data_IF_819460386769
#
_entry.id   IF_819460386769
#
_cell.length_a   1.000
_cell.length_b   1.000
_cell.length_c   1.000
_cell.angle_alpha   90.00
_cell.angle_beta   90.00
_cell.angle_gamma   90.00
#
_symmetry.space_group_name_H-M   'P 1'
#
loop_
_entity.id
_entity.type
_entity.pdbx_description
1 polymer ?
#
# COMPACT_ATOMS: atom_id res chain seq x y z
N UNK A 1 22.07 -32.20 21.84
CA UNK A 1 20.15 -32.37 21.59
C UNK A 1 19.71 -30.97 21.69
N UNK A 2 20.04 -29.91 20.67
CA UNK A 2 19.42 -28.55 20.79
C UNK A 2 17.82 -28.26 20.77
N UNK A 3 17.97 -27.80 22.17
CA UNK A 3 16.55 -27.43 22.38
C UNK A 3 16.21 -26.09 21.45
N UNK A 4 15.13 -26.87 20.21
CA UNK A 4 14.15 -25.36 19.74
C UNK A 4 13.60 -24.63 20.59
N UNK A 5 14.20 -23.76 21.12
CA UNK A 5 13.32 -22.42 21.88
C UNK A 5 12.34 -22.15 21.25
N UNK A 6 11.05 -22.08 21.32
CA UNK A 6 10.02 -21.65 20.23
C UNK A 6 9.90 -20.11 20.69
N UNK A 7 10.23 -19.54 19.41
CA UNK A 7 10.33 -18.04 19.27
C UNK A 7 9.06 -17.08 20.23
N UNK A 8 9.60 -16.58 20.91
CA UNK A 8 8.44 -16.02 22.11
C UNK A 8 7.45 -15.00 20.42
N UNK A 9 6.43 -15.24 20.35
CA UNK A 9 5.64 -14.19 19.86
C UNK A 9 5.35 -12.77 20.54
N UNK A 10 6.08 -11.55 19.77
CA UNK A 10 5.92 -10.34 20.57
C UNK A 10 4.34 -10.20 20.70
N UNK A 11 4.07 -9.35 21.46
CA UNK A 11 2.76 -9.02 21.91
C UNK A 11 2.12 -8.10 20.72
N UNK A 12 1.23 -8.02 19.80
CA UNK A 12 0.58 -7.31 18.80
C UNK A 12 0.47 -5.86 19.44
N UNK A 13 1.78 -4.96 18.60
CA UNK A 13 2.17 -3.98 19.01
C UNK A 13 1.14 -2.61 18.88
N UNK A 14 0.06 -2.26 19.65
CA UNK A 14 -1.73 -1.96 19.19
C UNK A 14 -1.03 -0.70 19.12
N UNK A 15 -0.21 -0.07 19.45
CA UNK A 15 0.14 1.43 19.53
C UNK A 15 0.42 1.95 18.03
N UNK A 16 1.63 0.83 17.10
CA UNK A 16 1.56 0.73 15.64
C UNK A 16 0.23 0.75 15.25
N UNK A 17 -0.62 -0.38 15.61
CA UNK A 17 -1.84 -0.86 14.77
C UNK A 17 -2.91 0.40 14.82
N UNK A 18 -2.90 1.19 15.96
CA UNK A 18 -3.48 2.59 16.22
C UNK A 18 -3.24 3.67 15.17
N UNK A 19 -1.63 3.45 14.95
CA UNK A 19 -1.12 4.85 14.31
C UNK A 19 -1.51 4.08 13.08
N UNK A 20 -1.46 3.08 12.16
CA UNK A 20 -2.35 3.18 10.64
C UNK A 20 -3.27 3.30 10.93
N UNK A 21 -4.40 2.57 11.90
CA UNK A 21 -5.76 2.90 11.67
C UNK A 21 -6.50 4.26 11.30
N UNK A 22 -5.31 4.94 12.10
CA UNK A 22 -6.05 6.68 11.55
C UNK A 22 -5.95 6.92 10.05
N UNK A 23 -4.75 6.58 9.50
CA UNK A 23 -4.97 6.26 7.88
C UNK A 23 -6.12 6.09 7.84
N UNK A 24 -6.72 5.04 7.76
CA UNK A 24 -8.16 4.32 7.38
C UNK A 24 -8.79 5.17 7.36
N UNK A 25 -8.88 5.94 8.73
CA UNK A 25 -10.33 6.46 9.16
C UNK A 25 -10.19 7.65 8.23
N UNK A 26 -8.77 8.54 8.43
CA UNK A 26 -9.12 9.53 7.59
C UNK A 26 -9.21 9.61 6.36
N UNK A 27 -8.56 8.22 5.02
CA UNK A 27 -8.82 8.14 4.22
C UNK A 27 -10.68 7.34 3.91
N UNK A 28 -10.67 6.84 4.87
CA UNK A 28 -12.21 6.88 4.96
C UNK A 28 -13.74 7.88 4.65
N UNK A 29 -13.23 8.46 5.57
CA UNK A 29 -13.27 9.88 5.84
C UNK A 29 -13.65 11.10 4.58
N UNK A 30 -12.47 11.36 3.91
CA UNK A 30 -12.43 11.75 2.63
C UNK A 30 -12.84 10.96 1.31
N UNK A 31 -12.94 9.60 1.32
CA UNK A 31 -13.75 8.96 0.42
C UNK A 31 -15.16 9.20 0.61
N UNK A 32 -16.03 9.49 2.24
CA UNK A 32 -16.83 9.90 2.18
C UNK A 32 -17.65 10.82 1.53
N UNK A 33 -16.95 12.18 2.33
CA UNK A 33 -16.83 13.68 1.05
C UNK A 33 -16.88 13.82 -0.04
N UNK A 34 -16.04 13.28 -0.95
CA UNK A 34 -16.04 12.85 -1.92
C UNK A 34 -16.35 12.27 -3.25
N UNK A 35 -17.36 11.30 -2.25
CA UNK A 35 -18.32 10.36 -2.61
C UNK A 35 -17.58 9.46 -3.54
N UNK A 36 -16.40 9.39 -3.50
CA UNK A 36 -15.43 8.27 -3.84
C UNK A 36 -15.93 7.19 -4.88
N UNK A 37 -17.21 6.82 -4.19
CA UNK A 37 -17.79 5.59 -5.34
C UNK A 37 -18.45 6.11 -6.32
N UNK A 38 -18.92 6.53 -6.01
CA UNK A 38 -20.07 7.40 -7.87
C UNK A 38 -18.98 8.06 -8.46
N UNK A 39 -17.87 8.74 -7.87
CA UNK A 39 -17.03 9.55 -8.92
C UNK A 39 -16.13 8.76 -9.42
N UNK A 40 -15.66 7.45 -8.88
CA UNK A 40 -15.27 6.92 -9.60
C UNK A 40 -15.62 5.62 -10.47
N UNK A 41 -17.27 5.43 -10.22
CA UNK A 41 -17.72 4.51 -10.81
C UNK A 41 -18.52 5.13 -12.67
N UNK A 42 -18.77 6.29 -12.17
CA UNK A 42 -19.28 7.42 -13.23
C UNK A 42 -17.59 7.36 -14.54
N UNK A 43 -16.32 7.95 -13.47
CA UNK A 43 -15.28 7.82 -14.81
C UNK A 43 -14.54 6.50 -15.21
N UNK A 44 -15.13 4.72 -14.01
CA UNK A 44 -14.67 3.73 -15.26
C UNK A 44 -15.81 3.58 -16.47
N UNK A 45 -17.17 3.82 -15.86
CA UNK A 45 -18.03 3.50 -17.74
C UNK A 45 -18.20 4.57 -18.75
N UNK A 46 -17.56 5.28 -18.07
CA UNK A 46 -17.57 6.93 -19.31
C UNK A 46 -16.59 5.88 -20.27
N UNK A 47 -16.95 6.92 -21.88
CA UNK A 47 -16.51 6.33 -22.69
C UNK A 47 -14.94 7.69 -22.96
N UNK A 48 -13.77 7.24 -23.05
CA UNK A 48 -12.39 8.35 -23.24
C UNK A 48 -11.47 7.83 -23.05
N UNK A 49 -9.87 8.81 -22.79
CA UNK A 49 -8.94 8.55 -22.51
C UNK A 49 -9.19 8.60 -20.78
N UNK A 50 -10.02 9.32 -20.08
CA UNK A 50 -10.17 9.42 -18.67
C UNK A 50 -10.34 8.32 -17.79
N UNK A 51 -11.71 7.08 -18.89
CA UNK A 51 -11.66 5.70 -18.26
C UNK A 51 -10.84 4.82 -18.23
N UNK A 52 -9.60 4.95 -19.76
CA UNK A 52 -8.51 3.81 -19.56
C UNK A 52 -7.39 4.28 -18.39
N UNK A 53 -7.67 5.66 -18.44
CA UNK A 53 -6.27 6.19 -17.88
C UNK A 53 -6.90 5.59 -15.93
N UNK A 54 -8.01 5.83 -15.61
CA UNK A 54 -8.38 4.86 -14.05
C UNK A 54 -8.43 3.81 -14.39
N UNK A 55 -8.47 3.03 -15.44
CA UNK A 55 -8.70 1.60 -15.10
C UNK A 55 -7.20 1.11 -14.91
N UNK A 56 -6.29 1.42 -16.22
CA UNK A 56 -4.89 1.98 -15.63
C UNK A 56 -4.80 2.08 -14.20
N UNK A 57 -4.57 3.17 -13.44
CA UNK A 57 -4.68 3.71 -12.40
C UNK A 57 -4.89 2.17 -11.20
N UNK A 58 -6.18 1.91 -11.57
CA UNK A 58 -6.68 0.98 -10.55
C UNK A 58 -5.66 -0.58 -10.78
N UNK A 59 -5.90 -0.99 -12.46
CA UNK A 59 -5.00 -2.29 -12.30
C UNK A 59 -3.47 -2.10 -12.05
N UNK A 60 -2.56 -0.66 -12.01
CA UNK A 60 -1.71 -0.52 -11.00
C UNK A 60 -1.53 -0.27 -9.46
N UNK A 61 -2.70 0.01 -8.79
CA UNK A 61 -2.67 0.17 -7.64
C UNK A 61 -3.30 -1.37 -6.68
N UNK A 62 -4.05 -2.07 -7.77
CA UNK A 62 -4.13 -3.80 -7.59
C UNK A 62 -2.73 -4.48 -7.29
N UNK A 63 -1.72 -3.66 -8.44
CA UNK A 63 -0.31 -4.36 -8.50
C UNK A 63 0.62 -4.15 -7.23
N UNK A 64 0.25 -2.81 -7.33
CA UNK A 64 1.30 -2.41 -5.81
C UNK A 64 0.73 -2.77 -4.77
N UNK A 65 -0.55 -3.20 -4.29
CA UNK A 65 -1.19 -3.96 -3.25
C UNK A 65 -0.68 -5.23 -3.25
N UNK A 66 -0.77 -6.12 -4.34
CA UNK A 66 -0.36 -7.47 -4.36
C UNK A 66 1.25 -7.36 -3.58
N UNK A 67 1.90 -6.85 -4.56
CA UNK A 67 3.98 -6.62 -4.09
C UNK A 67 4.08 -5.99 -2.72
N UNK A 68 2.84 -5.37 -2.47
CA UNK A 68 3.42 -5.00 -0.81
C UNK A 68 2.57 -6.01 -0.12
N UNK A 69 1.58 -6.85 -0.52
CA UNK A 69 0.96 -8.06 0.48
C UNK A 69 2.23 -9.16 0.12
N UNK A 70 2.96 -9.33 -0.85
CA UNK A 70 4.00 -10.06 -0.89
C UNK A 70 5.18 -10.08 -0.39
N UNK A 71 5.36 -8.42 -0.12
CA UNK A 71 7.00 -8.33 0.56
C UNK A 71 6.66 -8.37 2.39
N UNK A 72 5.29 -8.21 2.37
CA UNK A 72 4.50 -8.42 3.82
C UNK A 72 4.52 -9.55 4.49
N UNK A 73 4.04 -10.26 3.91
CA UNK A 73 3.52 -11.68 3.75
C UNK A 73 3.95 -12.59 3.44
N UNK A 74 4.71 -12.80 2.15
CA UNK A 74 5.25 -13.66 1.30
C UNK A 74 6.48 -14.07 1.93
N UNK A 75 7.28 -13.40 2.07
CA UNK A 75 9.01 -12.72 2.33
C UNK A 75 9.16 -13.57 3.54
N UNK A 76 8.41 -13.06 4.92
CA UNK A 76 8.21 -13.47 6.02
C UNK A 76 7.74 -15.26 6.80
N UNK A 77 6.76 -15.10 5.94
CA UNK A 77 5.84 -16.34 6.12
C UNK A 77 6.79 -17.58 5.13
N UNK A 78 7.14 -17.59 4.21
CA UNK A 78 7.60 -18.59 3.08
C UNK A 78 8.83 -18.93 3.52
N UNK A 79 9.94 -17.97 3.60
CA UNK A 79 11.33 -17.83 3.42
C UNK A 79 11.62 -18.28 4.55
N UNK A 80 11.23 -17.91 5.48
CA UNK A 80 11.25 -17.26 7.24
C UNK A 80 13.20 -16.69 7.51
N UNK A 81 13.04 -15.78 6.08
CA UNK A 81 14.27 -14.58 6.10
C UNK A 81 13.72 -13.59 6.49
N UNK A 82 13.69 -12.24 7.42
CA UNK A 82 13.22 -11.46 8.15
C UNK A 82 14.25 -10.29 6.64
N UNK A 83 13.59 -10.15 5.50
CA UNK A 83 13.96 -9.07 4.57
C UNK A 83 14.69 -7.97 5.16
N UNK A 84 15.85 -7.59 5.09
CA UNK A 84 16.68 -6.42 5.30
C UNK A 84 16.33 -5.05 4.43
N UNK A 85 15.20 -4.51 4.79
CA UNK A 85 14.86 -3.25 4.25
C UNK A 85 15.99 -2.00 4.42
N UNK A 86 16.82 -2.10 5.35
CA UNK A 86 18.25 -0.97 4.78
C UNK A 86 19.31 -1.45 3.90
N UNK A 87 19.08 -2.73 3.52
CA UNK A 87 20.24 -3.34 2.74
C UNK A 87 19.72 -3.81 1.18
N UNK A 88 18.41 -2.84 1.13
CA UNK A 88 17.47 -3.63 0.20
C UNK A 88 17.92 -3.64 -1.23
N UNK A 89 19.06 -3.05 -1.62
CA UNK A 89 20.05 -2.94 -3.03
C UNK A 89 20.94 -4.39 -2.89
N UNK A 90 21.37 -4.82 -1.93
CA UNK A 90 22.04 -5.99 -1.55
C UNK A 90 21.70 -7.35 -2.13
N UNK A 91 20.10 -7.60 -1.99
CA UNK A 91 19.50 -8.67 -2.33
C UNK A 91 18.90 -8.40 -4.04
N UNK A 92 19.38 -9.04 -4.92
CA UNK A 92 18.89 -8.99 -6.26
C UNK A 92 17.42 -9.06 -6.56
N UNK A 93 16.61 -9.37 -5.37
CA UNK A 93 14.88 -9.68 -5.48
C UNK A 93 14.69 -8.17 -4.97
N UNK A 94 15.18 -7.93 -3.70
CA UNK A 94 14.83 -6.85 -3.27
C UNK A 94 14.73 -5.40 -4.32
N UNK A 95 15.88 -5.58 -4.59
CA UNK A 95 16.84 -4.72 -5.32
C UNK A 95 15.76 -3.90 -6.77
N UNK A 96 14.73 -4.81 -7.81
CA UNK A 96 14.42 -4.76 -8.46
C UNK A 96 12.52 -4.26 -8.04
N UNK A 97 11.95 -5.01 -6.96
CA UNK A 97 10.66 -4.79 -6.34
C UNK A 97 10.52 -3.55 -6.43
N UNK A 98 11.47 -3.32 -5.12
CA UNK A 98 11.10 -1.60 -4.87
C UNK A 98 10.59 -0.52 -5.94
N UNK A 99 11.80 -0.50 -6.84
CA UNK A 99 11.72 0.27 -7.97
C UNK A 99 10.63 0.48 -8.51
N UNK A 100 10.32 -0.93 -8.85
CA UNK A 100 9.15 -1.25 -9.74
C UNK A 100 7.81 -1.12 -8.94
N UNK A 101 7.93 -1.19 -7.83
CA UNK A 101 6.49 -0.82 -6.76
C UNK A 101 6.59 0.71 -6.67
N UNK A 102 7.63 1.23 -6.87
CA UNK A 102 7.47 2.87 -6.37
C UNK A 102 7.40 3.50 -8.14
N UNK A 103 7.86 3.55 -8.85
CA UNK A 103 7.22 3.71 -10.12
C UNK A 103 5.61 3.25 -10.64
N UNK A 104 5.04 2.39 -10.13
CA UNK A 104 3.72 1.91 -10.13
C UNK A 104 3.19 2.67 -9.63
N UNK A 105 3.12 3.06 -8.12
CA UNK A 105 2.79 3.87 -7.12
C UNK A 105 2.42 5.24 -7.89
N UNK A 106 3.66 5.80 -8.42
CA UNK A 106 4.00 7.72 -9.19
C UNK A 106 2.76 7.69 -10.63
N UNK A 107 2.81 6.47 -11.02
CA UNK A 107 2.17 6.25 -12.56
C UNK A 107 0.44 6.19 -11.87
N UNK A 108 0.60 5.27 -10.90
CA UNK A 108 -1.00 4.60 -10.90
C UNK A 108 -1.63 6.12 -10.05
N UNK A 109 -0.82 6.54 -8.88
CA UNK A 109 -1.59 8.05 -8.63
C UNK A 109 -1.56 9.44 -9.57
N UNK A 110 -0.68 9.35 -10.53
CA UNK A 110 -1.03 10.44 -11.24
C UNK A 110 -1.56 10.07 -12.54
N UNK A 111 -2.15 9.34 -12.94
CA UNK A 111 -2.73 8.35 -13.86
C UNK A 111 -3.92 8.71 -13.46
N UNK A 112 -4.70 8.24 -11.87
CA UNK A 112 -6.10 8.59 -11.74
C UNK A 112 -6.29 9.93 -11.24
N UNK A 113 -4.91 10.90 -10.47
CA UNK A 113 -5.39 12.82 -10.34
C UNK A 113 -5.87 13.10 -11.83
N UNK A 114 -4.55 12.55 -12.84
CA UNK A 114 -5.06 13.50 -14.43
C UNK A 114 -6.47 13.02 -14.91
N UNK A 115 -7.04 11.72 -14.28
CA UNK A 115 -8.23 10.91 -14.89
C UNK A 115 -9.41 12.19 -14.05
N UNK A 116 -9.72 12.49 -12.52
CA UNK A 116 -10.32 12.85 -11.83
C UNK A 116 -10.22 14.28 -12.14
N UNK A 117 -8.78 14.83 -12.34
CA UNK A 117 -8.89 16.05 -12.88
C UNK A 117 -9.27 16.99 -14.30
N UNK A 118 -9.47 15.65 -15.22
CA UNK A 118 -10.34 15.73 -16.66
C UNK A 118 -11.62 16.64 -16.34
N UNK A 119 -11.96 16.07 -15.39
CA UNK A 119 -13.65 15.99 -15.30
C UNK A 119 -13.98 16.97 -13.89
N UNK A 120 -12.74 17.31 -12.75
CA UNK A 120 -13.46 17.75 -11.86
C UNK A 120 -12.29 18.88 -11.56
N UNK A 121 -12.75 19.69 -10.46
CA UNK A 121 -11.56 21.22 -10.01
C UNK A 121 -10.18 20.03 -9.57
N UNK A 122 -8.73 20.74 -10.00
CA UNK A 122 -7.33 19.92 -9.39
C UNK A 122 -8.00 19.56 -7.99
N UNK A 123 -8.60 20.83 -7.14
CA UNK A 123 -8.23 20.76 -5.71
C UNK A 123 -9.14 19.11 -5.20
N UNK A 124 -10.36 19.10 -5.85
CA UNK A 124 -11.22 18.00 -5.61
C UNK A 124 -10.75 16.39 -6.14
N UNK A 125 -9.97 16.82 -7.16
CA UNK A 125 -9.31 15.75 -7.86
C UNK A 125 -8.15 14.96 -7.04
N UNK A 126 -7.50 15.84 -6.32
CA UNK A 126 -6.00 15.31 -5.19
C UNK A 126 -6.73 15.31 -3.84
N UNK A 127 -7.75 15.29 -3.22
CA UNK A 127 -8.22 14.90 -2.15
C UNK A 127 -9.07 13.52 -2.81
N UNK A 128 -10.05 13.28 -3.58
CA UNK A 128 -10.39 12.09 -4.02
C UNK A 128 -9.05 10.89 -4.45
N UNK A 129 -8.16 11.41 -5.44
CA UNK A 129 -7.06 10.80 -5.60
C UNK A 129 -6.39 10.06 -4.15
N UNK A 130 -6.16 11.35 -3.39
CA UNK A 130 -5.26 10.85 -1.81
C UNK A 130 -6.00 10.06 -1.15
N UNK A 131 -7.86 10.00 -1.36
CA UNK A 131 -8.61 9.63 -0.01
C UNK A 131 -8.33 7.68 -0.84
N UNK A 132 -8.14 7.50 -2.07
CA UNK A 132 -7.90 6.06 -2.72
C UNK A 132 -6.59 5.42 -1.92
N UNK A 133 -5.31 5.91 -2.02
CA UNK A 133 -4.60 5.81 -1.80
C UNK A 133 -4.34 5.78 -0.17
N UNK A 134 -4.75 6.59 0.40
CA UNK A 134 -4.74 6.49 2.07
C UNK A 134 -6.03 5.24 2.50
N UNK A 135 -6.84 4.98 1.52
CA UNK A 135 -7.51 3.60 2.16
C UNK A 135 -6.74 2.62 2.09
N UNK A 136 -6.17 2.46 0.73
CA UNK A 136 -5.21 1.14 0.80
C UNK A 136 -4.35 1.13 1.38
N UNK A 137 -3.10 1.92 1.17
CA UNK A 137 -1.89 1.96 2.06
C UNK A 137 -2.31 1.77 3.66
N UNK A 138 -3.35 2.67 4.32
CA UNK A 138 -3.99 1.95 5.44
C UNK A 138 -4.17 1.06 5.85
N UNK A 139 -5.39 0.20 4.73
CA UNK A 139 -5.38 -1.33 5.35
C UNK A 139 -4.13 -2.24 4.94
N UNK A 140 -3.39 -1.54 3.86
CA UNK A 140 -2.40 -3.03 3.79
C UNK A 140 -1.07 -2.56 5.22
N UNK A 141 -1.34 -1.12 5.71
CA UNK A 141 -0.41 -1.25 7.06
C UNK A 141 -0.47 -1.79 7.74
N UNK A 142 -2.60 -2.03 8.40
CA UNK A 142 -2.87 -2.41 9.14
C UNK A 142 -2.71 -4.33 9.45
N UNK A 143 -2.21 -4.96 8.52
CA UNK A 143 -1.43 -5.84 8.69
C UNK A 143 0.02 -6.09 9.53
N UNK A 144 -0.44 -6.75 10.67
CA UNK A 144 1.17 -6.81 11.45
C UNK A 144 1.96 -7.53 10.80
N UNK A 145 3.22 -6.97 11.00
CA UNK A 145 4.18 -7.90 10.41
C UNK A 145 5.13 -8.51 11.75
N UNK A 146 5.66 -9.62 11.56
CA UNK A 146 7.09 -9.75 12.73
C UNK A 146 8.16 -8.90 12.39
N UNK A 147 8.73 -8.47 14.10
CA UNK A 147 9.56 -7.68 13.60
C UNK A 147 10.62 -8.54 14.70
N UNK A 148 11.85 -7.45 13.84
CA UNK A 148 12.88 -8.41 14.38
C UNK A 148 13.61 -7.94 15.85
N UNK A 149 13.49 -8.73 16.56
CA UNK A 149 13.89 -8.56 17.87
C UNK A 149 15.56 -7.78 17.75
N UNK A 150 16.23 -7.06 18.84
CA UNK A 150 17.56 -6.88 18.58
C UNK A 150 18.03 -8.04 18.92
N UNK A 151 19.24 -8.52 18.53
CA UNK A 151 19.78 -9.59 18.68
C UNK A 151 20.94 -8.87 20.69
N UNK A 152 20.71 -9.02 21.36
CA UNK A 152 21.07 -8.65 22.69
C UNK A 152 22.91 -9.32 22.10
N UNK A 153 23.65 -8.33 22.10
CA UNK A 153 24.95 -8.70 21.87
C UNK A 153 25.43 -9.18 23.49
N UNK A 154 25.39 -10.64 22.90
CA UNK A 154 26.25 -11.29 24.16
C UNK A 154 27.77 -11.33 23.84
#
# INVERSE_FOLDING_TARGET
MASLTPASQSPLNVNNFLKQLKWVVTGSFLAYITDLRVNLYALLISHGWPSTLSKVSIALLGLTTLLFLYLLIWLPYIRNTLPDYQHWSSEAHTKSIIPILTLSILIGWSSLFIAFASVHSIIFSFFITCSVYLLVFGSVGLIPTKRRLPSKEM
#
